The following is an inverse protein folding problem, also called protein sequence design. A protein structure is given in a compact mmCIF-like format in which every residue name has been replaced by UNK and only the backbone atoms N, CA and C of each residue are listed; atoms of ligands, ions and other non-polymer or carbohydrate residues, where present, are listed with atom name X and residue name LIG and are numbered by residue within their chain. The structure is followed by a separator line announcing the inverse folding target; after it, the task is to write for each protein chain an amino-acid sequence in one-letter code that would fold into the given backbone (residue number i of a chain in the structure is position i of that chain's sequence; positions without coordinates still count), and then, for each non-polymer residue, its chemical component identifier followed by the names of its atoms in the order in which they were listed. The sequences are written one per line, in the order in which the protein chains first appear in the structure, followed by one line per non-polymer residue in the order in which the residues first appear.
data_IF_397490646300
#
_entry.id   IF_397490646300
#
_cell.length_a   1.000
_cell.length_b   1.000
_cell.length_c   1.000
_cell.angle_alpha   90.00
_cell.angle_beta   90.00
_cell.angle_gamma   90.00
#
_symmetry.space_group_name_H-M   'P 1'
#
loop_
_entity.id
_entity.type
_entity.pdbx_description
1 polymer ?
#
# COMPACT_ATOMS: atom_id res chain seq x y z
N UNK A 1 -8.13 12.23 -6.02
CA UNK A 1 -7.04 10.99 -5.16
C UNK A 1 -7.03 10.83 -7.13
N UNK A 2 -5.70 10.51 -7.45
CA UNK A 2 -4.76 9.68 -8.28
C UNK A 2 -4.81 8.20 -8.31
N UNK A 3 -4.41 7.51 -9.15
CA UNK A 3 -4.21 6.21 -8.85
C UNK A 3 -3.01 5.85 -7.98
N UNK A 4 -2.23 6.97 -8.04
CA UNK A 4 -1.00 6.57 -7.15
C UNK A 4 -1.32 6.89 -5.99
N UNK A 5 -1.78 7.82 -5.40
CA UNK A 5 -2.54 8.01 -4.13
C UNK A 5 -3.30 7.14 -3.80
N UNK A 6 -4.01 6.34 -4.97
CA UNK A 6 -5.01 5.70 -4.14
C UNK A 6 -4.03 4.09 -3.78
N UNK A 7 -3.25 3.95 -4.59
CA UNK A 7 -2.07 2.41 -3.71
C UNK A 7 -1.66 3.46 -3.14
N UNK A 8 -0.83 3.98 -2.32
CA UNK A 8 -0.71 4.52 -1.19
C UNK A 8 -1.66 4.65 -0.25
N UNK A 9 -2.85 4.67 -0.23
CA UNK A 9 -4.18 4.84 0.92
C UNK A 9 -4.30 3.53 1.13
N UNK A 10 -4.25 2.52 -0.35
CA UNK A 10 -4.90 0.99 0.25
C UNK A 10 -4.01 0.15 0.70
N UNK A 11 -2.49 1.01 0.84
CA UNK A 11 -1.34 -0.06 1.32
C UNK A 11 -1.17 0.58 3.00
N UNK A 12 -2.09 1.51 3.43
CA UNK A 12 -2.10 2.35 5.11
C UNK A 12 -3.30 1.47 5.53
N UNK A 13 -4.52 1.21 4.71
CA UNK A 13 -5.51 0.74 5.30
C UNK A 13 -5.31 -1.07 5.54
N UNK A 14 -4.53 -1.50 4.53
CA UNK A 14 -4.08 -3.40 5.20
C UNK A 14 -3.12 -3.65 5.73
N UNK A 15 -1.83 -2.44 6.06
CA UNK A 15 -1.32 -2.77 7.16
C UNK A 15 -1.99 -1.88 8.64
N UNK A 16 -3.05 -1.00 8.61
CA UNK A 16 -3.84 -1.01 10.14
C UNK A 16 -4.45 -2.04 10.39
N UNK A 17 -5.40 -2.97 9.40
CA UNK A 17 -6.09 -3.73 9.56
C UNK A 17 -5.54 -5.23 9.98
N UNK A 18 -3.85 -4.97 9.81
CA UNK A 18 -2.90 -6.06 10.55
C UNK A 18 -2.04 -6.06 11.63
N UNK A 19 -2.84 -6.80 12.38
CA UNK A 19 -2.51 -7.07 14.11
C UNK A 19 -0.75 -7.68 13.97
N UNK A 20 0.22 -6.90 14.01
CA UNK A 20 1.16 -7.31 14.14
C UNK A 20 1.83 -8.42 15.39
N UNK A 21 1.05 -8.29 16.55
CA UNK A 21 1.08 -9.17 17.84
C UNK A 21 0.38 -10.35 17.31
N UNK A 22 -0.62 -10.61 16.36
CA UNK A 22 -1.75 -11.29 16.48
C UNK A 22 -1.59 -12.40 14.44
N UNK A 23 -1.22 -11.82 14.01
CA UNK A 23 -1.40 -11.64 12.43
C UNK A 23 -0.01 -12.72 12.24
N UNK A 24 0.03 -13.45 10.97
CA UNK A 24 1.56 -13.97 10.55
C UNK A 24 2.14 -12.86 9.56
N UNK A 25 3.64 -12.90 9.68
CA UNK A 25 3.81 -11.82 8.60
C UNK A 25 3.37 -11.92 6.86
N UNK A 26 3.13 -10.90 6.38
CA UNK A 26 2.18 -11.43 5.07
C UNK A 26 3.01 -10.49 4.11
N UNK A 27 2.79 -10.90 3.03
CA UNK A 27 3.71 -9.96 1.71
C UNK A 27 2.27 -8.95 0.82
N UNK A 28 2.55 -7.62 0.98
CA UNK A 28 1.83 -6.91 0.13
C UNK A 28 2.24 -7.03 -1.65
N UNK A 29 0.94 -7.45 -2.21
CA UNK A 29 0.97 -6.87 -3.73
C UNK A 29 -0.30 -6.63 -4.10
N UNK A 30 -0.26 -5.61 -5.05
CA UNK A 30 -1.33 -4.61 -5.51
C UNK A 30 -0.92 -4.62 -7.44
N UNK A 31 -2.24 -4.39 -7.87
CA UNK A 31 -2.51 -4.06 -9.38
C UNK A 31 -3.41 -2.76 -9.15
N UNK A 32 -3.64 -2.50 -11.20
CA UNK A 32 -4.25 -1.66 -10.78
C UNK A 32 -4.84 -1.15 -12.56
N UNK A 33 -6.18 -0.89 -12.38
CA UNK A 33 -5.87 0.01 -14.47
C UNK A 33 -6.15 1.39 -13.79
N UNK A 34 -5.53 1.96 -15.04
CA UNK A 34 -5.57 3.49 -15.20
C UNK A 34 -5.10 4.06 -16.25
N UNK A 35 -4.93 5.36 -16.28
CA UNK A 35 -4.61 5.99 -17.82
C UNK A 35 -3.09 5.55 -17.78
N UNK A 36 -2.30 5.13 -16.52
CA UNK A 36 -0.66 4.79 -16.54
C UNK A 36 -0.38 3.81 -17.26
N UNK A 37 -1.84 2.45 -16.79
CA UNK A 37 -1.41 1.27 -17.55
C UNK A 37 -2.01 1.02 -18.71
N UNK A 38 -2.00 2.13 -18.92
CA UNK A 38 -2.91 2.45 -20.55
C UNK A 38 -4.33 1.51 -20.81
N UNK A 39 -5.31 1.61 -19.43
CA UNK A 39 -6.36 0.74 -18.93
C UNK A 39 -6.34 -0.57 -18.98
N UNK A 40 -4.85 -1.25 -19.02
CA UNK A 40 -5.01 -2.19 -18.86
C UNK A 40 -4.90 -2.80 -17.49
N UNK A 41 -4.97 -4.47 -17.02
CA UNK A 41 -4.51 -4.55 -15.77
C UNK A 41 -2.99 -5.20 -15.38
N UNK A 42 -2.62 -4.25 -15.26
CA UNK A 42 -0.95 -5.19 -14.84
C UNK A 42 -1.24 -4.82 -13.11
N UNK A 43 0.44 -5.48 -12.46
CA UNK A 43 1.12 -5.19 -11.76
C UNK A 43 1.40 -3.25 -11.13
N UNK A 44 1.24 -3.03 -9.98
CA UNK A 44 1.86 -1.73 -9.64
C UNK A 44 3.14 -1.92 -9.68
N UNK A 45 3.92 -0.62 -10.44
CA UNK A 45 5.30 -0.53 -10.61
C UNK A 45 6.09 -1.15 -9.32
N UNK A 46 6.92 -1.57 -8.81
CA UNK A 46 8.08 -2.03 -7.86
C UNK A 46 8.09 -0.84 -6.82
N UNK A 47 8.55 0.68 -7.62
CA UNK A 47 9.11 1.58 -7.28
C UNK A 47 7.87 2.19 -6.71
N UNK A 48 6.81 2.05 -7.06
CA UNK A 48 5.60 3.07 -6.34
C UNK A 48 5.45 1.93 -5.19
N UNK A 49 4.88 0.46 -5.45
CA UNK A 49 4.76 -0.52 -4.29
C UNK A 49 5.65 -0.24 -3.07
N UNK A 50 7.01 0.03 -3.30
CA UNK A 50 7.76 -0.07 -2.09
C UNK A 50 7.47 1.40 -1.83
N UNK A 51 7.55 2.53 -2.39
CA UNK A 51 6.86 4.01 -1.71
C UNK A 51 5.60 3.70 -0.79
N UNK A 52 4.77 3.21 -1.28
CA UNK A 52 3.43 2.58 -0.84
C UNK A 52 3.07 1.87 0.79
N UNK A 53 4.44 0.97 0.78
CA UNK A 53 4.83 0.09 1.81
C UNK A 53 5.40 1.12 3.20
N UNK A 54 6.80 1.70 2.37
CA UNK A 54 7.23 2.92 3.30
C UNK A 54 6.32 4.04 3.99
N UNK A 55 5.54 4.38 3.16
CA UNK A 55 4.13 4.99 3.68
C UNK A 55 3.53 4.19 4.69
N UNK A 56 2.89 3.38 4.23
CA UNK A 56 1.61 2.49 5.41
C UNK A 56 2.63 2.10 6.49
N UNK A 57 4.31 2.18 6.53
CA UNK A 57 4.68 1.50 7.42
C UNK A 57 4.97 2.66 8.99
N UNK A 58 5.18 3.67 8.03
CA UNK A 58 5.11 5.25 8.97
C UNK A 58 3.69 5.89 9.20
N UNK A 59 2.99 5.50 8.69
CA UNK A 59 1.73 5.91 9.52
C UNK A 59 1.29 4.92 10.59
N UNK A 60 1.71 3.85 10.35
CA UNK A 60 1.98 2.71 11.69
C UNK A 60 2.34 3.35 12.86
N UNK A 61 3.55 3.75 12.69
CA UNK A 61 4.23 4.17 13.64
C UNK A 61 3.85 5.30 14.30
N UNK A 62 3.51 6.48 13.55
CA UNK A 62 2.74 7.74 13.94
C UNK A 62 1.27 7.43 14.60
N UNK A 63 0.85 6.59 14.23
CA UNK A 63 -0.28 5.68 15.42
C UNK A 63 -0.46 5.56 16.96
N UNK A 64 0.82 4.92 16.70
CA UNK A 64 1.49 3.92 17.96
C UNK A 64 1.98 4.98 18.71
N UNK A 65 2.79 6.13 18.32
CA UNK A 65 3.44 6.97 19.01
C UNK A 65 2.70 8.16 19.70
N UNK A 66 1.12 8.08 19.64
CA UNK A 66 0.10 8.69 20.39
C UNK A 66 -0.77 8.15 21.34
#
# INVERSE_FOLDING_TARGET
MTCREGVIEVAKIIYKVHDEAKDKAFELEMSWVCDESKKQHEKVPDALLEEAKAAARAALEEMDAD
#
